data_IF_955200067712
#
_entry.id   IF_955200067712
#
_cell.length_a   1.000
_cell.length_b   1.000
_cell.length_c   1.000
_cell.angle_alpha   90.00
_cell.angle_beta   90.00
_cell.angle_gamma   90.00
#
_symmetry.space_group_name_H-M   'P 1'
#
loop_
_entity.id
_entity.type
_entity.pdbx_description
1 polymer ?
#
# COMPACT_ATOMS: atom_id res chain seq x y z
N UNK A 1 5.30 15.87 17.65
CA UNK A 1 6.35 16.17 19.14
C UNK A 1 6.17 16.64 20.47
N UNK A 2 4.63 16.70 21.09
CA UNK A 2 4.25 16.53 22.28
C UNK A 2 4.09 15.28 22.55
N UNK A 3 3.82 14.57 22.28
CA UNK A 3 3.82 12.91 22.63
C UNK A 3 4.97 12.72 23.03
N UNK A 4 6.31 12.69 22.34
CA UNK A 4 7.60 12.66 23.02
C UNK A 4 8.07 13.13 23.98
N UNK A 5 7.74 14.46 23.97
CA UNK A 5 8.31 15.21 25.57
C UNK A 5 7.80 14.64 26.80
N UNK A 6 6.46 13.73 26.85
CA UNK A 6 5.66 13.29 27.88
C UNK A 6 6.41 12.02 28.16
N UNK A 7 7.26 11.24 27.65
CA UNK A 7 7.26 9.86 27.56
C UNK A 7 9.12 10.45 28.55
N UNK A 8 8.99 9.45 29.64
CA UNK A 8 10.66 9.11 30.19
C UNK A 8 11.48 8.76 29.07
N UNK A 9 12.83 9.26 29.43
CA UNK A 9 13.83 8.55 28.17
C UNK A 9 13.94 7.03 28.27
N UNK A 10 13.40 6.35 29.30
CA UNK A 10 13.61 4.76 28.79
C UNK A 10 12.12 4.43 27.92
N UNK A 11 11.11 4.96 27.95
CA UNK A 11 10.01 4.73 27.12
C UNK A 11 10.22 4.69 25.77
N UNK A 12 10.65 6.00 25.55
CA UNK A 12 11.43 6.23 23.96
C UNK A 12 12.36 5.30 23.27
N UNK A 13 13.61 4.86 24.55
CA UNK A 13 14.18 4.05 24.07
C UNK A 13 13.83 2.64 24.23
N UNK A 14 12.66 2.22 24.66
CA UNK A 14 11.68 1.22 24.17
C UNK A 14 11.04 1.05 23.16
N UNK A 15 10.55 2.09 22.86
CA UNK A 15 10.05 2.03 21.35
C UNK A 15 10.68 2.11 20.18
N UNK A 16 12.23 2.96 20.49
CA UNK A 16 13.08 2.78 19.44
C UNK A 16 13.73 1.17 19.30
N UNK A 17 14.04 0.39 20.48
CA UNK A 17 14.25 -1.06 20.51
C UNK A 17 13.22 -1.87 19.78
N UNK A 18 12.24 -1.95 20.12
CA UNK A 18 10.94 -2.21 19.61
C UNK A 18 10.75 -2.15 18.11
N UNK A 19 10.81 -0.67 17.38
CA UNK A 19 10.79 -0.62 16.24
C UNK A 19 12.59 -1.38 15.46
N UNK A 20 13.52 -1.09 15.91
CA UNK A 20 14.70 -1.72 15.67
C UNK A 20 14.24 -3.45 15.55
N UNK A 21 13.94 -3.87 16.32
CA UNK A 21 13.44 -5.55 16.61
C UNK A 21 12.52 -5.55 15.49
N UNK A 22 11.27 -5.26 15.40
CA UNK A 22 10.34 -5.72 14.48
C UNK A 22 11.22 -5.79 12.88
N UNK A 23 12.13 -5.39 12.36
CA UNK A 23 12.56 -5.74 10.44
C UNK A 23 14.13 -7.30 11.37
N UNK A 24 13.87 -7.56 12.34
CA UNK A 24 14.68 -8.62 12.73
C UNK A 24 14.33 -10.29 13.13
N UNK A 25 14.82 -11.40 12.65
CA UNK A 25 14.33 -12.77 12.92
C UNK A 25 14.33 -13.43 14.04
N UNK A 26 13.53 -14.77 13.99
CA UNK A 26 13.72 -15.79 14.91
C UNK A 26 15.93 -16.16 14.44
N UNK A 27 16.62 -16.39 15.99
CA UNK A 27 17.58 -16.89 15.37
C UNK A 27 19.11 -15.60 14.80
N UNK A 28 18.62 -14.37 14.62
CA UNK A 28 18.57 -13.21 14.34
C UNK A 28 19.97 -12.88 15.76
N UNK A 29 21.52 -12.46 15.40
CA UNK A 29 22.06 -11.95 16.26
C UNK A 29 21.38 -10.21 16.81
N UNK A 30 21.42 -9.93 17.60
CA UNK A 30 20.62 -8.83 17.96
C UNK A 30 22.25 -8.07 18.46
N UNK A 31 21.96 -6.81 17.74
CA UNK A 31 23.39 -5.75 18.43
C UNK A 31 23.38 -5.63 19.72
N UNK A 32 24.82 -5.31 19.99
CA UNK A 32 24.88 -5.19 21.60
C UNK A 32 24.32 -4.07 22.36
N UNK A 33 24.68 -4.36 23.66
CA UNK A 33 24.07 -3.08 24.22
C UNK A 33 24.81 -1.89 24.07
N UNK A 34 26.00 -1.92 23.50
CA UNK A 34 26.83 -0.60 23.77
C UNK A 34 26.69 0.01 22.10
N UNK A 35 26.56 -0.79 20.92
CA UNK A 35 26.39 -0.53 19.23
C UNK A 35 24.34 0.49 19.95
N UNK A 36 23.99 -0.13 20.56
CA UNK A 36 22.39 0.21 20.69
C UNK A 36 22.31 1.81 21.59
N UNK A 37 23.18 1.81 22.40
CA UNK A 37 23.24 3.11 23.31
C UNK A 37 24.21 4.32 22.26
N UNK A 38 25.11 3.63 21.34
CA UNK A 38 25.79 4.59 21.02
C UNK A 38 24.94 5.13 19.49
N UNK A 39 23.68 3.96 18.64
CA UNK A 39 22.68 4.67 18.26
C UNK A 39 21.93 5.59 18.54
N UNK A 40 21.55 5.20 19.91
CA UNK A 40 20.23 6.11 20.45
C UNK A 40 20.87 7.01 21.10
N UNK A 41 22.34 7.58 21.57
CA UNK A 41 23.07 8.29 22.32
C UNK A 41 22.55 8.49 22.96
N UNK A 42 22.81 7.48 24.57
CA UNK A 42 21.43 7.22 25.85
C UNK A 42 23.22 6.26 26.38
N UNK A 43 22.82 6.42 27.42
CA UNK A 43 23.55 5.09 28.12
C UNK A 43 23.67 4.04 28.26
N UNK A 44 24.25 3.10 29.01
CA UNK A 44 24.10 1.36 28.36
C UNK A 44 22.98 1.35 29.57
N UNK A 45 22.96 1.65 30.36
CA UNK A 45 21.74 0.97 31.57
C UNK A 45 20.18 1.54 30.80
N UNK A 46 20.14 2.48 30.49
CA UNK A 46 18.99 2.77 29.60
C UNK A 46 18.13 1.97 28.43
N UNK A 47 19.51 1.45 27.71
CA UNK A 47 19.42 0.47 26.31
C UNK A 47 18.84 -1.21 27.62
N UNK A 48 19.80 -0.99 28.53
CA UNK A 48 19.42 -2.72 29.49
C UNK A 48 17.91 -2.67 30.17
N UNK A 49 17.54 -1.41 30.33
CA UNK A 49 16.18 -1.05 31.03
C UNK A 49 14.95 -1.11 29.93
N UNK A 50 15.39 -0.82 28.69
CA UNK A 50 14.38 -1.39 27.69
C UNK A 50 14.51 -2.71 27.18
N UNK A 51 15.59 -3.29 27.22
CA UNK A 51 15.29 -4.63 27.11
C UNK A 51 14.56 -5.39 28.49
N UNK A 52 15.10 -4.91 29.56
CA UNK A 52 14.43 -6.11 30.54
C UNK A 52 13.08 -5.69 30.53
N UNK A 53 12.23 -4.34 30.19
CA UNK A 53 10.81 -4.59 29.68
C UNK A 53 10.16 -5.15 28.37
N UNK A 54 10.87 -5.24 27.59
CA UNK A 54 10.50 -6.05 26.46
C UNK A 54 10.82 -7.40 26.80
N UNK A 55 11.45 -8.16 27.66
CA UNK A 55 11.52 -9.49 28.09
C UNK A 55 10.32 -9.73 28.68
N UNK A 56 9.95 -9.05 29.78
CA UNK A 56 8.97 -9.21 31.20
C UNK A 56 7.47 -9.04 30.38
N UNK A 57 7.46 -8.01 29.54
CA UNK A 57 6.30 -7.92 28.57
C UNK A 57 6.02 -8.57 27.48
N UNK A 58 7.10 -9.93 27.54
CA UNK A 58 6.88 -10.97 27.04
C UNK A 58 7.03 -10.48 25.50
N UNK A 59 7.64 -9.62 24.55
CA UNK A 59 7.95 -9.46 23.50
C UNK A 59 8.72 -9.85 22.84
N UNK A 60 9.86 -9.92 23.56
CA UNK A 60 11.29 -11.01 23.24
C UNK A 60 12.03 -11.86 24.00
N UNK A 61 12.46 -12.67 23.75
CA UNK A 61 13.59 -13.67 24.51
C UNK A 61 14.88 -13.59 23.86
N UNK A 62 15.97 -13.56 24.86
CA UNK A 62 17.36 -13.60 24.32
C UNK A 62 17.79 -14.54 24.37
N UNK A 63 18.64 -15.41 23.76
CA UNK A 63 19.89 -16.54 24.45
C UNK A 63 21.44 -15.93 23.85
N UNK A 64 21.94 -15.69 25.26
CA UNK A 64 23.12 -15.88 25.03
C UNK A 64 24.50 -17.10 24.60
N UNK A 65 24.86 -16.50 23.72
CA UNK A 65 25.61 -17.69 22.72
C UNK A 65 27.41 -17.30 22.81
N UNK A 66 27.86 -17.01 23.98
CA UNK A 66 29.21 -16.88 24.29
C UNK A 66 29.84 -15.39 23.07
N UNK A 67 31.07 -16.06 22.67
CA UNK A 67 31.87 -15.27 21.70
C UNK A 67 30.68 -14.97 20.54
N UNK A 68 29.64 -15.76 20.33
CA UNK A 68 29.03 -15.51 19.03
C UNK A 68 27.77 -14.70 19.25
N UNK A 69 27.67 -13.82 20.66
CA UNK A 69 27.14 -12.75 20.94
C UNK A 69 25.87 -13.29 21.69
N UNK A 70 24.37 -12.28 20.93
CA UNK A 70 23.04 -12.49 21.88
C UNK A 70 21.87 -12.71 20.58
N UNK A 71 21.07 -14.12 20.39
CA UNK A 71 20.46 -14.23 19.30
C UNK A 71 18.55 -14.34 20.36
N UNK A 72 18.43 -13.84 19.02
CA UNK A 72 16.74 -13.80 19.50
C UNK A 72 16.36 -14.97 19.50
N UNK A 73 15.48 -15.67 20.54
CA UNK A 73 15.19 -17.14 20.90
C UNK A 73 14.17 -17.12 20.93
N UNK A 74 12.54 -15.57 20.74
CA UNK A 74 11.36 -16.03 20.49
C UNK A 74 11.02 -14.33 20.72
N UNK A 75 10.51 -14.06 19.60
CA UNK A 75 10.20 -12.63 19.24
C UNK A 75 8.02 -12.83 19.05
N UNK A 76 7.49 -11.61 19.83
CA UNK A 76 6.38 -11.50 19.81
C UNK A 76 6.00 -10.09 18.53
N UNK A 77 5.60 -10.49 17.37
CA UNK A 77 5.45 -8.54 16.85
C UNK A 77 4.53 -7.72 17.15
N UNK A 78 3.56 -8.91 17.33
CA UNK A 78 2.29 -7.89 17.70
C UNK A 78 2.64 -6.97 19.03
N UNK A 79 3.11 -7.67 19.76
CA UNK A 79 3.32 -6.66 21.17
C UNK A 79 4.53 -5.57 21.10
N UNK A 80 5.29 -5.59 20.35
CA UNK A 80 6.64 -4.93 19.44
C UNK A 80 5.44 -4.08 18.94
N UNK A 81 4.45 -4.10 18.05
CA UNK A 81 3.90 -3.23 17.19
C UNK A 81 2.93 -2.50 18.47
N UNK A 82 2.40 -3.03 19.32
CA UNK A 82 1.61 -2.31 20.60
C UNK A 82 2.67 -1.33 21.25
N UNK A 83 3.79 -1.53 21.22
CA UNK A 83 4.70 -1.08 22.15
C UNK A 83 5.08 0.58 21.22
N UNK A 84 5.21 0.57 19.19
CA UNK A 84 5.64 1.23 18.79
C UNK A 84 4.51 2.01 17.97
N UNK A 85 3.45 1.73 17.91
CA UNK A 85 2.26 2.73 17.36
C UNK A 85 0.91 2.48 17.84
N UNK A 86 0.10 1.60 18.03
CA UNK A 86 -1.00 0.76 18.82
C UNK A 86 -0.88 -0.43 18.28
N UNK A 87 -1.95 -1.41 18.65
CA UNK A 87 -2.15 -3.08 18.12
C UNK A 87 -3.12 -2.75 16.59
N UNK A 88 -3.03 -1.59 16.71
CA UNK A 88 -4.41 -1.22 14.88
C UNK A 88 -3.32 0.16 13.73
N UNK A 89 -3.50 -0.89 12.84
CA UNK A 89 -2.83 -0.23 11.53
C UNK A 89 -4.19 -0.38 10.47
N UNK A 90 -4.52 0.85 10.09
CA UNK A 90 -5.71 1.35 8.90
C UNK A 90 -4.93 1.20 7.50
N UNK A 91 -5.28 0.64 6.64
CA UNK A 91 -5.00 0.80 5.33
C UNK A 91 -6.15 1.68 4.86
N UNK A 92 -5.53 1.63 3.57
CA UNK A 92 -6.60 2.33 2.53
C UNK A 92 -6.16 2.18 0.98
N UNK A 93 -7.45 1.44 0.58
CA UNK A 93 -7.45 1.14 -0.82
C UNK A 93 -8.55 1.72 -2.05
N UNK A 94 -8.64 1.09 -3.19
CA UNK A 94 -9.67 1.57 -3.92
C UNK A 94 -11.16 1.32 -3.49
N UNK A 95 -11.91 2.03 -4.11
CA UNK A 95 -13.11 1.22 -4.04
C UNK A 95 -13.52 0.14 -4.53
N UNK A 96 -13.95 -1.33 -3.76
CA UNK A 96 -14.57 -2.55 -4.44
C UNK A 96 -15.27 -2.25 -5.51
N UNK A 97 -15.27 -1.37 -6.28
CA UNK A 97 -15.90 -1.53 -7.66
C UNK A 97 -15.69 -3.37 -8.41
N UNK A 98 -14.83 -3.78 -8.36
CA UNK A 98 -14.28 -5.34 -8.72
C UNK A 98 -13.75 -6.34 -7.65
N UNK A 99 -14.29 -7.53 -8.57
CA UNK A 99 -14.27 -8.44 -7.55
C UNK A 99 -12.75 -8.78 -6.99
N UNK A 100 -12.16 -8.46 -8.27
CA UNK A 100 -10.28 -8.31 -8.26
C UNK A 100 -10.34 -7.67 -6.53
N UNK A 101 -10.82 -6.50 -6.76
CA UNK A 101 -10.70 -5.48 -5.38
C UNK A 101 -10.76 -6.30 -4.21
N UNK A 102 -11.87 -6.74 -3.98
CA UNK A 102 -12.67 -7.55 -3.02
C UNK A 102 -11.79 -8.81 -2.62
N UNK A 103 -11.03 -9.59 -3.10
CA UNK A 103 -9.94 -10.48 -3.64
C UNK A 103 -8.96 -10.11 -2.59
N UNK A 104 -8.21 -8.90 -3.20
CA UNK A 104 -7.37 -8.38 -3.02
C UNK A 104 -7.55 -7.51 -0.99
N UNK A 105 -8.61 -7.48 -0.73
CA UNK A 105 -8.84 -6.61 0.53
C UNK A 105 -9.06 -7.83 1.30
N UNK A 106 -9.64 -8.73 0.87
CA UNK A 106 -9.84 -10.09 1.64
C UNK A 106 -8.67 -10.99 1.97
N UNK A 107 -7.47 -10.90 0.84
CA UNK A 107 -6.47 -11.63 0.74
C UNK A 107 -5.40 -10.69 1.98
N UNK A 108 -5.75 -9.24 1.51
CA UNK A 108 -4.14 -8.22 2.41
C UNK A 108 -5.06 -8.50 3.77
N UNK A 109 -6.22 -8.71 4.83
CA UNK A 109 -6.57 -8.67 5.60
C UNK A 109 -6.63 -10.23 6.26
N UNK A 110 -6.75 -11.16 5.64
CA UNK A 110 -6.09 -12.68 5.71
C UNK A 110 -4.38 -12.78 6.74
N UNK A 111 -4.29 -12.30 5.22
CA UNK A 111 -2.88 -11.88 5.47
C UNK A 111 -1.89 -11.14 6.82
N UNK A 112 -2.53 -10.17 6.92
CA UNK A 112 -1.91 -9.36 8.56
C UNK A 112 -3.26 -9.65 9.42
N UNK A 113 -4.18 -10.29 9.62
CA UNK A 113 -4.83 -10.66 11.10
C UNK A 113 -4.67 -11.58 11.34
N UNK A 114 -4.54 -13.28 10.26
CA UNK A 114 -4.62 -13.99 10.91
C UNK A 114 -3.04 -14.80 11.63
N UNK A 115 -2.36 -14.21 11.08
CA UNK A 115 -0.52 -14.32 10.99
C UNK A 115 0.07 -13.68 12.15
N UNK A 116 -0.73 -12.36 12.09
CA UNK A 116 0.21 -11.17 13.46
C UNK A 116 -0.12 -10.85 14.74
N UNK A 117 -1.27 -11.10 15.11
CA UNK A 117 -2.00 -10.59 15.98
C UNK A 117 -2.14 -9.49 16.07
N UNK A 118 -1.88 -8.78 15.40
CA UNK A 118 -1.91 -6.54 15.21
C UNK A 118 -3.62 -6.88 14.18
N UNK A 119 -4.12 -6.03 14.74
CA UNK A 119 -5.14 -5.71 14.03
C UNK A 119 -5.65 -4.70 13.14
N UNK A 120 -5.66 -5.18 12.02
CA UNK A 120 -5.22 -4.53 10.73
C UNK A 120 -6.94 -4.10 9.75
N UNK A 121 -7.34 -2.65 9.99
CA UNK A 121 -8.37 -2.45 9.16
C UNK A 121 -8.18 -1.94 7.99
N UNK A 122 -9.47 -1.93 6.74
CA UNK A 122 -8.95 -1.45 5.21
C UNK A 122 -10.18 -0.23 5.44
N UNK A 123 -9.97 0.88 5.23
CA UNK A 123 -10.85 2.06 4.27
C UNK A 123 -10.47 1.71 2.75
N UNK A 124 -11.98 2.22 2.41
CA UNK A 124 -12.21 2.18 0.54
C UNK A 124 -12.62 3.66 0.42
N UNK A 125 -11.27 3.85 -0.52
CA UNK A 125 -11.53 5.64 -1.03
C UNK A 125 -10.95 5.50 -2.25
N UNK A 126 -12.20 6.42 -3.61
CA UNK A 126 -11.84 6.47 -4.48
C UNK A 126 -11.03 7.55 -4.69
N UNK A 127 -9.88 7.69 -5.92
CA UNK A 127 -9.01 8.70 -6.23
C UNK A 127 -7.73 8.51 -5.93
N UNK A 128 -6.64 8.27 -6.51
CA UNK A 128 -5.24 7.91 -6.17
C UNK A 128 -4.42 9.08 -5.51
N UNK A 129 -5.28 10.12 -5.93
CA UNK A 129 -4.26 11.36 -5.10
C UNK A 129 -5.22 11.36 -4.07
N UNK A 130 -6.19 11.24 -3.47
CA UNK A 130 -6.27 11.36 -2.36
C UNK A 130 -6.08 10.66 -1.28
N UNK A 131 -5.93 8.71 -1.79
CA UNK A 131 -5.62 8.46 -0.83
C UNK A 131 -4.17 8.40 -0.63
N UNK A 132 -3.08 8.95 -1.48
CA UNK A 132 -1.86 9.79 -1.27
C UNK A 132 -1.98 10.06 -0.39
N UNK A 133 -2.94 11.91 -0.68
CA UNK A 133 -2.53 12.67 0.69
C UNK A 133 -3.08 11.76 2.00
N UNK A 134 -3.81 11.04 1.70
CA UNK A 134 -4.80 10.52 3.73
C UNK A 134 -3.33 9.83 3.71
N UNK A 135 -2.64 9.11 3.13
CA UNK A 135 -1.33 8.45 3.62
C UNK A 135 -0.43 9.55 3.92
N UNK A 136 0.03 10.66 3.91
CA UNK A 136 0.87 11.70 3.87
C UNK A 136 0.21 12.26 5.15
N UNK A 137 -0.70 12.63 5.01
CA UNK A 137 -1.71 13.11 6.66
C UNK A 137 -1.67 12.50 7.55
N UNK A 138 -1.26 11.35 7.42
CA UNK A 138 -0.82 10.12 8.50
C UNK A 138 -2.22 9.71 9.09
N UNK A 139 -3.37 10.07 8.69
CA UNK A 139 -4.79 9.42 8.48
C UNK A 139 -5.08 7.76 8.41
N UNK A 140 -3.57 7.15 7.17
CA UNK A 140 -3.62 5.92 6.91
C UNK A 140 -2.15 5.50 7.27
N UNK A 141 -2.26 4.15 7.77
CA UNK A 141 -0.50 3.52 7.63
C UNK A 141 0.02 3.43 6.52
N UNK A 142 -0.91 2.74 5.44
CA UNK A 142 -0.38 2.13 4.40
C UNK A 142 -1.46 2.28 3.43
N UNK A 143 -1.05 2.74 1.80
CA UNK A 143 -2.41 2.93 1.34
C UNK A 143 -1.80 1.64 -0.46
N UNK A 144 -2.82 1.16 -0.74
CA UNK A 144 -3.15 0.17 -2.16
C UNK A 144 -3.12 1.12 -3.20
N UNK A 145 -2.60 1.25 -3.99
CA UNK A 145 -2.54 1.29 -5.75
C UNK A 145 -2.11 0.60 -6.51
N UNK A 146 -2.03 0.79 -7.89
CA UNK A 146 -1.42 0.26 -8.97
C UNK A 146 0.17 0.40 -8.82
N UNK A 147 1.17 -0.10 -9.52
CA UNK A 147 2.42 -0.08 -9.42
C UNK A 147 3.03 1.59 -9.92
N UNK A 148 1.91 1.46 -11.26
CA UNK A 148 2.21 2.63 -12.24
C UNK A 148 2.42 4.20 -11.28
N UNK A 149 1.16 4.22 -10.46
CA UNK A 149 0.57 5.15 -9.82
C UNK A 149 1.84 4.94 -8.74
N UNK A 150 2.36 4.01 -8.34
CA UNK A 150 3.01 4.58 -7.09
C UNK A 150 4.26 4.73 -7.40
N UNK A 151 5.15 4.28 -8.31
CA UNK A 151 6.05 4.85 -9.48
C UNK A 151 5.95 6.47 -9.64
N UNK A 152 5.02 6.45 -9.96
CA UNK A 152 4.55 8.31 -10.95
C UNK A 152 4.92 9.40 -9.48
N UNK A 153 4.11 8.89 -8.26
CA UNK A 153 3.74 9.50 -6.75
C UNK A 153 5.41 9.34 -6.36
N UNK A 154 6.41 8.67 -6.48
CA UNK A 154 7.78 8.68 -6.28
C UNK A 154 8.70 9.66 -7.08
N UNK A 155 8.70 9.27 -8.94
CA UNK A 155 9.36 10.26 -9.55
C UNK A 155 9.37 12.08 -9.09
N UNK A 156 7.57 12.19 -8.91
CA UNK A 156 7.03 13.18 -8.56
C UNK A 156 7.95 13.52 -7.10
N UNK A 157 8.69 12.96 -6.07
CA UNK A 157 9.22 13.49 -5.29
C UNK A 157 8.06 13.13 -3.92
N UNK A 158 7.15 12.40 -3.84
CA UNK A 158 6.33 12.61 -2.96
C UNK A 158 6.56 11.83 -1.55
N UNK A 159 6.78 11.98 -0.25
CA UNK A 159 7.70 11.69 0.82
C UNK A 159 6.66 9.83 0.63
N UNK A 160 7.06 9.19 0.19
CA UNK A 160 6.43 7.65 0.12
C UNK A 160 7.80 6.19 -0.53
N UNK A 161 7.21 5.82 -0.12
CA UNK A 161 8.18 4.25 -0.56
C UNK A 161 7.18 3.07 -1.07
N UNK A 162 7.38 2.45 -1.41
CA UNK A 162 6.97 1.05 -1.92
C UNK A 162 7.29 -0.15 -1.08
N UNK A 163 6.56 -0.28 0.23
CA UNK A 163 7.19 -1.29 0.96
C UNK A 163 6.66 -3.04 0.17
N UNK A 164 5.81 -2.96 -0.08
CA UNK A 164 5.86 -4.23 -1.18
C UNK A 164 5.01 -4.32 -2.34
N UNK A 165 5.36 -4.91 -3.28
CA UNK A 165 4.57 -5.30 -4.65
C UNK A 165 4.70 -6.91 -4.93
N UNK A 166 3.31 -6.43 -5.00
CA UNK A 166 2.01 -7.58 -5.41
C UNK A 166 2.79 -8.33 -7.09
N UNK A 167 2.17 -9.70 -7.55
CA UNK A 167 2.09 -10.46 -8.52
C UNK A 167 1.28 -9.44 -9.64
N UNK A 168 1.91 -10.15 -10.85
CA UNK A 168 0.60 -9.81 -11.76
C UNK A 168 -0.76 -9.55 -11.49
N UNK A 169 -1.72 -9.18 -12.06
CA UNK A 169 -2.93 -8.99 -11.89
C UNK A 169 -3.54 -9.06 -10.64
N UNK A 170 -3.42 -8.77 -9.82
CA UNK A 170 -3.30 -8.43 -8.04
C UNK A 170 -4.02 -7.03 -8.22
N UNK A 171 -3.90 -5.67 -8.82
CA UNK A 171 -5.06 -5.00 -8.74
C UNK A 171 -5.92 -5.05 -9.48
N UNK A 172 -5.69 -5.13 -10.92
CA UNK A 172 -6.35 -5.28 -12.21
C UNK A 172 -6.18 -6.42 -13.01
N UNK A 173 -7.24 -7.18 -14.19
CA UNK A 173 -7.04 -8.09 -14.75
C UNK A 173 -6.26 -7.69 -15.84
N UNK A 174 -6.78 -6.74 -16.65
CA UNK A 174 -6.55 -5.93 -17.58
C UNK A 174 -6.90 -4.70 -18.09
N UNK A 175 -6.47 -4.19 -19.21
CA UNK A 175 -6.88 -2.68 -19.78
C UNK A 175 -7.72 -2.93 -20.44
N UNK A 176 -9.11 -2.17 -21.12
CA UNK A 176 -9.11 -2.49 -22.51
C UNK A 176 -9.92 -1.05 -22.93
N UNK A 177 -10.03 -0.99 -24.02
CA UNK A 177 -10.85 0.56 -24.55
C UNK A 177 -12.88 -0.46 -25.47
N UNK A 178 -13.43 0.76 -23.85
CA UNK A 178 -14.82 0.17 -24.21
C UNK A 178 -15.55 1.12 -24.79
N UNK A 179 -16.55 0.64 -26.10
CA UNK A 179 -17.18 1.34 -26.64
C UNK A 179 -18.90 0.78 -26.77
N UNK A 180 -19.72 1.72 -27.25
CA UNK A 180 -21.24 0.50 -27.11
C UNK A 180 -20.75 0.00 -28.50
N UNK A 181 -21.43 -1.39 -28.60
CA UNK A 181 -21.25 -2.27 -29.59
C UNK A 181 -22.01 -1.64 -30.94
N UNK A 182 -22.72 -0.95 -31.10
CA UNK A 182 -22.94 -0.16 -32.28
C UNK A 182 -22.61 0.80 -33.13
N UNK A 183 -21.14 1.18 -31.87
CA UNK A 183 -20.51 2.98 -32.31
C UNK A 183 -19.90 2.22 -33.54
N UNK A 184 -19.84 3.12 -34.75
CA UNK A 184 -19.29 3.25 -35.72
C UNK A 184 -18.13 4.03 -36.05
N UNK A 185 -17.52 4.63 -36.57
CA UNK A 185 -16.24 5.29 -36.55
C UNK A 185 -14.73 5.53 -35.22
N UNK A 186 -14.56 6.67 -35.46
CA UNK A 186 -13.80 6.93 -34.50
C UNK A 186 -14.05 7.49 -32.95
N UNK A 187 -13.77 6.98 -32.33
CA UNK A 187 -14.46 7.70 -31.04
C UNK A 187 -13.34 9.20 -30.14
N UNK A 188 -14.52 10.39 -29.84
CA UNK A 188 -13.94 11.80 -29.12
C UNK A 188 -14.26 12.21 -28.50
N UNK A 189 -15.80 11.88 -27.61
CA UNK A 189 -15.70 11.90 -26.78
C UNK A 189 -15.36 10.91 -25.36
N UNK A 190 -14.34 11.15 -24.95
CA UNK A 190 -13.71 10.06 -23.96
C UNK A 190 -13.84 10.16 -22.59
N UNK A 191 -14.62 9.01 -21.99
CA UNK A 191 -15.29 9.20 -20.40
C UNK A 191 -13.54 9.35 -19.96
N UNK A 192 -13.38 9.63 -18.53
CA UNK A 192 -11.83 9.76 -17.68
C UNK A 192 -12.38 10.08 -16.50
N UNK A 193 -11.93 9.58 -15.21
CA UNK A 193 -11.90 9.72 -13.86
C UNK A 193 -10.77 10.70 -14.03
N UNK A 194 -11.17 11.79 -13.42
CA UNK A 194 -9.24 12.64 -12.92
C UNK A 194 -9.18 12.64 -12.19
N UNK A 195 -9.37 11.56 -10.88
CA UNK A 195 -8.79 11.25 -9.91
C UNK A 195 -8.09 9.93 -10.33
N UNK A 196 -8.19 9.51 -11.63
CA UNK A 196 -7.63 8.29 -11.37
C UNK A 196 -6.40 8.19 -12.55
N UNK A 197 -4.82 8.37 -11.52
CA UNK A 197 -3.88 8.59 -12.42
C UNK A 197 -3.78 7.50 -13.73
N UNK A 198 -3.84 6.13 -13.34
CA UNK A 198 -3.69 4.88 -14.19
C UNK A 198 -4.38 5.40 -15.35
N UNK A 199 -6.12 5.47 -15.45
CA UNK A 199 -6.86 5.72 -16.45
C UNK A 199 -6.41 7.16 -17.09
N UNK A 200 -6.12 8.31 -16.44
CA UNK A 200 -5.74 9.70 -17.11
C UNK A 200 -4.15 9.40 -18.16
N UNK A 201 -3.80 8.50 -17.71
CA UNK A 201 -2.27 8.27 -18.46
C UNK A 201 -2.15 7.38 -19.28
N UNK A 202 -2.95 5.64 -19.21
CA UNK A 202 -3.48 5.48 -20.14
C UNK A 202 -4.49 5.93 -21.02
N UNK A 203 -5.32 7.14 -21.07
CA UNK A 203 -6.05 7.26 -22.02
C UNK A 203 -5.38 8.38 -22.91
N UNK A 204 -4.26 9.21 -22.07
CA UNK A 204 -3.44 9.92 -22.94
C UNK A 204 -2.72 9.59 -24.18
N UNK A 205 -1.99 8.72 -23.54
CA UNK A 205 -1.59 7.56 -24.54
C UNK A 205 -1.79 7.12 -25.78
N UNK A 206 -2.87 6.07 -25.28
CA UNK A 206 -3.75 5.46 -26.40
C UNK A 206 -4.27 6.31 -27.34
N UNK A 207 -4.60 7.52 -27.04
CA UNK A 207 -5.34 8.50 -28.19
C UNK A 207 -4.32 9.80 -28.25
N UNK A 208 -2.72 9.46 -28.02
CA UNK A 208 -1.67 10.13 -28.89
C UNK A 208 -1.81 10.74 -30.15
N UNK A 209 -2.23 11.79 -30.52
CA UNK A 209 -1.88 12.73 -31.81
C UNK A 209 -3.68 12.22 -32.40
N UNK A 210 -4.80 12.02 -31.66
CA UNK A 210 -5.87 11.98 -31.96
C UNK A 210 -6.84 13.27 -31.42
N UNK A 211 -7.53 13.49 -32.16
CA UNK A 211 -8.59 14.89 -31.70
C UNK A 211 -9.63 14.23 -31.01
N UNK A 212 -9.40 14.11 -29.59
CA UNK A 212 -10.22 13.60 -28.33
C UNK A 212 -10.85 14.56 -27.49
N UNK A 213 -12.13 14.99 -27.15
CA UNK A 213 -12.58 15.60 -25.93
C UNK A 213 -12.39 14.26 -24.62
N UNK A 214 -12.19 15.31 -23.36
CA UNK A 214 -11.84 14.37 -22.49
C UNK A 214 -13.08 14.76 -21.43
N UNK A 215 -14.33 14.12 -21.53
CA UNK A 215 -15.48 14.22 -20.90
C UNK A 215 -15.32 13.73 -18.71
N UNK A 216 -14.74 14.80 -17.88
CA UNK A 216 -14.99 14.21 -16.96
C UNK A 216 -16.11 13.48 -16.12
N UNK A 217 -15.65 12.51 -15.52
CA UNK A 217 -16.99 11.48 -14.74
C UNK A 217 -16.38 10.45 -13.85
N UNK A 218 -17.58 10.43 -12.98
CA UNK A 218 -17.09 9.59 -11.88
C UNK A 218 -16.67 7.98 -12.23
N UNK A 219 -16.22 7.40 -11.52
CA UNK A 219 -15.24 6.05 -12.25
C UNK A 219 -17.27 5.10 -12.17
N UNK A 220 -17.57 4.74 -11.20
CA UNK A 220 -19.15 4.02 -11.35
C UNK A 220 -19.89 4.38 -12.26
N UNK A 221 -20.14 5.52 -12.38
CA UNK A 221 -20.74 6.34 -13.71
C UNK A 221 -20.64 6.13 -15.59
N UNK A 222 -19.02 5.67 -15.64
CA UNK A 222 -18.36 5.48 -17.18
C UNK A 222 -19.42 4.24 -17.80
N UNK A 223 -19.90 3.91 -17.43
CA UNK A 223 -20.34 2.71 -18.15
C UNK A 223 -21.66 3.05 -18.39
N UNK A 224 -22.83 3.52 -17.81
CA UNK A 224 -23.71 4.10 -18.19
C UNK A 224 -23.77 5.62 -18.93
N UNK A 225 -22.71 5.83 -19.09
CA UNK A 225 -22.49 7.17 -19.48
C UNK A 225 -22.05 6.69 -21.33
N UNK A 226 -21.83 5.55 -21.41
CA UNK A 226 -21.72 4.64 -22.61
C UNK A 226 -22.86 4.55 -23.26
N UNK A 227 -23.84 3.53 -22.55
CA UNK A 227 -24.91 3.26 -22.81
C UNK A 227 -25.64 4.54 -23.20
N UNK A 228 -26.19 5.56 -22.64
CA UNK A 228 -26.52 6.48 -22.89
C UNK A 228 -26.02 7.89 -23.67
N UNK A 229 -25.10 7.41 -24.54
CA UNK A 229 -24.26 8.07 -25.47
C UNK A 229 -24.05 9.29 -25.39
N UNK A 230 -24.00 9.92 -23.93
CA UNK A 230 -22.62 10.88 -23.29
C UNK A 230 -21.78 10.68 -23.92
N UNK A 231 -20.53 9.45 -23.89
CA UNK A 231 -19.79 9.80 -23.82
C UNK A 231 -19.47 8.34 -25.51
N UNK A 232 -18.56 8.46 -26.08
CA UNK A 232 -18.47 7.60 -26.93
C UNK A 232 -17.39 6.42 -26.60
N UNK A 233 -16.35 6.69 -25.90
CA UNK A 233 -15.46 5.03 -25.07
C UNK A 233 -14.62 5.73 -24.13
N UNK A 234 -14.36 4.92 -23.16
CA UNK A 234 -12.99 4.69 -22.14
C UNK A 234 -12.16 4.08 -22.18
N UNK A 235 -10.81 3.76 -21.73
CA UNK A 235 -10.24 2.88 -20.90
C UNK A 235 -10.27 2.34 -19.49
N UNK A 236 -11.01 1.26 -19.61
CA UNK A 236 -11.15 0.68 -18.47
C UNK A 236 -10.92 -0.33 -17.81
N UNK A 237 -10.86 -0.93 -16.66
CA UNK A 237 -10.18 -2.26 -16.20
C UNK A 237 -11.64 -3.42 -16.86
N UNK A 238 -11.25 -4.67 -17.27
CA UNK A 238 -11.94 -5.29 -17.92
C UNK A 238 -12.18 -6.40 -16.71
N UNK A 239 -13.76 -6.04 -16.20
CA UNK A 239 -14.38 -6.99 -15.54
C UNK A 239 -15.37 -7.91 -15.99
N UNK A 240 -15.72 -8.91 -15.65
CA UNK A 240 -16.55 -10.02 -15.85
C UNK A 240 -18.30 -9.71 -16.28
N UNK A 241 -18.64 -8.68 -15.05
CA UNK A 241 -19.75 -8.16 -15.69
C UNK A 241 -19.80 -7.09 -16.57
N UNK A 242 -19.01 -6.38 -17.30
CA UNK A 242 -18.64 -6.08 -18.23
C UNK A 242 -18.47 -6.72 -19.27
N UNK A 243 -17.65 -7.78 -19.28
CA UNK A 243 -17.40 -8.69 -20.61
C UNK A 243 -18.81 -9.85 -21.18
N UNK A 244 -20.05 -10.01 -20.63
CA UNK A 244 -21.06 -10.11 -20.75
C UNK A 244 -22.34 -8.98 -20.71
N UNK A 245 -21.94 -7.69 -21.03
CA UNK A 245 -23.04 -7.03 -21.50
C UNK A 245 -22.97 -6.78 -23.06
N UNK A 246 -23.95 -7.11 -23.56
CA UNK A 246 -24.45 -7.23 -25.28
C UNK A 246 -23.77 -5.96 -25.97
N UNK A 247 -24.34 -4.75 -25.09
CA UNK A 247 -24.37 -3.52 -25.31
C UNK A 247 -22.93 -2.53 -25.83
N UNK A 248 -22.00 -3.72 -24.91
CA UNK A 248 -20.96 -3.40 -25.61
C UNK A 248 -19.65 -4.15 -26.02
N UNK A 249 -18.47 -3.52 -26.49
CA UNK A 249 -17.63 -4.08 -27.26
C UNK A 249 -16.65 -3.47 -26.97
N UNK A 250 -15.25 -4.29 -26.77
CA UNK A 250 -13.91 -4.12 -25.82
C UNK A 250 -13.17 -4.30 -27.31
N UNK A 251 -11.87 -3.49 -27.08
CA UNK A 251 -10.62 -3.53 -27.80
C UNK A 251 -9.47 -3.24 -27.13
N UNK A 252 -8.82 -4.52 -27.48
CA UNK A 252 -7.04 -3.70 -26.88
C UNK A 252 -6.66 -3.14 -26.84
N UNK A 253 -6.37 -2.44 -25.69
CA UNK A 253 -5.18 -1.57 -25.77
C UNK A 253 -3.77 -1.38 -25.55
N UNK A 254 -3.24 -1.09 -26.94
CA UNK A 254 -1.63 -1.58 -27.42
C UNK A 254 -0.96 -0.13 -27.53
N UNK A 255 0.55 -0.56 -26.94
CA UNK A 255 1.23 0.59 -27.54
C UNK A 255 1.38 1.48 -25.74
N UNK A 256 0.66 0.99 -24.80
CA UNK A 256 1.66 1.64 -22.96
C UNK A 256 2.74 0.51 -22.50
N UNK A 257 4.14 0.81 -22.51
CA UNK A 257 4.85 0.00 -21.66
C UNK A 257 5.01 -0.34 -20.67
N UNK A 258 3.68 -0.04 -19.58
CA UNK A 258 3.37 0.09 -18.22
C UNK A 258 1.82 -0.76 -17.98
N UNK A 259 1.47 -1.22 -19.29
CA UNK A 259 0.22 -1.85 -19.29
C UNK A 259 -0.07 -3.36 -18.37
N UNK A 260 1.60 -4.28 -17.56
CA UNK A 260 2.12 -5.21 -17.18
C UNK A 260 1.79 -4.56 -15.52
N UNK A 261 2.29 -3.91 -14.75
CA UNK A 261 2.73 -2.77 -14.17
C UNK A 261 1.42 -2.03 -13.74
N UNK A 262 0.53 -1.99 -14.90
CA UNK A 262 -0.96 -1.52 -14.06
C UNK A 262 -1.63 -2.15 -13.60
N UNK A 263 -1.34 -3.85 -13.65
CA UNK A 263 -2.12 -4.69 -13.19
C UNK A 263 -1.68 -5.50 -11.99
N UNK A 264 -0.58 -4.93 -11.56
CA UNK A 264 -0.06 -4.81 -10.05
C UNK A 264 -0.28 -3.94 -8.84
N UNK A 265 -0.83 -4.40 -8.11
CA UNK A 265 -0.69 -3.84 -6.47
C UNK A 265 0.93 -3.55 -5.61
N UNK A 266 0.23 -2.34 -5.55
CA UNK A 266 1.63 -1.66 -4.58
C UNK A 266 1.18 -1.37 -3.45
N UNK A 267 1.92 -1.53 -2.27
CA UNK A 267 1.61 -1.31 -1.06
C UNK A 267 2.62 -0.57 -0.64
N UNK A 268 2.01 0.96 -0.50
CA UNK A 268 2.49 2.12 -0.18
C UNK A 268 2.88 2.71 1.30
N UNK A 269 3.96 3.34 1.61
CA UNK A 269 4.20 3.97 3.30
C UNK A 269 4.88 4.99 3.18
N UNK A 270 4.61 6.07 4.40
CA UNK A 270 5.40 7.16 4.23
C UNK A 270 6.75 6.58 4.05
N UNK A 271 7.43 8.01 3.26
CA UNK A 271 8.71 7.62 3.46
C UNK A 271 9.48 7.95 5.28
N UNK A 272 10.34 7.08 5.68
CA UNK A 272 10.70 7.07 7.02
C UNK A 272 9.85 6.47 8.07
N UNK A 273 8.89 5.90 7.92
CA UNK A 273 7.46 4.75 8.73
C UNK A 273 8.43 3.58 8.94
N UNK A 274 9.49 3.41 9.33
CA UNK A 274 9.88 1.97 9.10
C UNK A 274 9.36 1.10 10.03
N UNK A 275 8.74 1.37 11.03
CA UNK A 275 7.55 0.27 11.31
C UNK A 275 7.05 -0.08 10.54
N UNK A 276 6.40 0.87 10.05
CA UNK A 276 5.12 -0.05 9.21
C UNK A 276 5.59 -0.63 8.31
N UNK A 277 6.49 -0.02 7.56
CA UNK A 277 7.24 -0.75 6.12
C UNK A 277 8.06 -2.38 6.71
N UNK A 278 8.85 -2.14 7.82
CA UNK A 278 9.54 -3.59 8.24
C UNK A 278 8.44 -4.69 8.82
N UNK A 279 7.34 -4.14 9.37
CA UNK A 279 5.97 -4.85 9.73
C UNK A 279 5.43 -5.56 8.17
N UNK A 280 5.14 -4.67 7.13
CA UNK A 280 4.90 -5.16 5.99
C UNK A 280 4.95 -6.19 5.46
N UNK A 281 6.44 -5.95 4.98
CA UNK A 281 7.56 -6.98 4.39
C UNK A 281 7.96 -7.99 4.87
N UNK A 282 7.45 -7.93 6.30
CA UNK A 282 7.78 -9.42 7.07
C UNK A 282 6.40 -10.51 6.41
N UNK A 283 5.37 -9.90 6.40
CA UNK A 283 4.46 -10.96 5.95
C UNK A 283 3.56 -10.88 4.69
N UNK A 284 4.06 -10.29 3.99
CA UNK A 284 3.94 -9.93 2.65
C UNK A 284 5.04 -10.81 1.49
#
# INVERSE_FOLDING_TARGET
MLKQSLMQKAGIVTQQLAQDLIGMELGDRVPTVEEFATRYKVARGTVQQAIARLREYGALRLEARGHLGTNISAIDYSKLMEICCSNNLVGVMPLPYSRRYEGLATGIYAVLNDNTGVSVNLAFMGGSDRRLQSLLDSRYNFAVMSHVTARHYLEQGHKVEVSHLLGMHTYVNAHTLILRSDFTGEPRRIGVDRSSFDQMSMTANYFQNRQIELVPLKYGHIIDNIKNCTIDATIWSLEEAILSDPNLRYEPVSGADDLEDNTRAAIVVRQGDVTVRNFLKRFF
#
